data_IF_516098932785
#
_entry.id   IF_516098932785
#
_cell.length_a   1.000
_cell.length_b   1.000
_cell.length_c   1.000
_cell.angle_alpha   90.00
_cell.angle_beta   90.00
_cell.angle_gamma   90.00
#
_symmetry.space_group_name_H-M   'P 1'
#
loop_
_entity.id
_entity.type
_entity.pdbx_description
1 polymer ?
#
# COMPACT_ATOMS: atom_id res chain seq x y z
N UNK A 1 6.57 -12.62 38.15
CA UNK A 1 7.88 -13.06 38.11
C UNK A 1 8.67 -13.63 39.09
N UNK A 2 9.70 -12.21 39.03
CA UNK A 2 10.62 -12.46 40.36
C UNK A 2 10.57 -12.98 41.35
N UNK A 3 9.07 -11.88 41.83
CA UNK A 3 8.58 -12.73 43.48
C UNK A 3 8.48 -14.13 43.34
N UNK A 4 7.76 -14.66 42.32
CA UNK A 4 7.57 -15.72 42.69
C UNK A 4 8.53 -16.77 42.68
N UNK A 5 9.93 -16.51 42.21
CA UNK A 5 10.81 -17.17 41.89
C UNK A 5 12.02 -16.77 43.52
N UNK A 6 12.03 -15.64 44.02
CA UNK A 6 12.62 -15.31 45.36
C UNK A 6 12.57 -16.37 46.30
N UNK A 7 11.43 -17.26 46.14
CA UNK A 7 11.22 -17.99 48.08
C UNK A 7 12.34 -19.32 47.31
N UNK A 8 12.43 -19.61 46.10
CA UNK A 8 13.37 -20.69 45.28
C UNK A 8 14.46 -20.27 45.19
N UNK A 9 15.35 -19.29 44.85
CA UNK A 9 16.47 -18.73 44.53
C UNK A 9 17.38 -19.38 45.55
N UNK A 10 17.32 -19.97 47.18
CA UNK A 10 17.98 -20.37 47.78
C UNK A 10 17.97 -22.09 47.06
N UNK A 11 17.69 -22.91 46.55
CA UNK A 11 17.30 -24.13 46.37
C UNK A 11 17.94 -24.05 44.86
N UNK A 12 17.68 -22.66 43.75
CA UNK A 12 18.59 -23.07 42.62
C UNK A 12 19.98 -22.57 42.73
N UNK A 13 19.94 -21.84 43.57
CA UNK A 13 21.36 -21.51 43.75
C UNK A 13 22.46 -22.61 44.40
N UNK A 14 22.33 -23.91 45.34
CA UNK A 14 22.48 -25.39 44.97
C UNK A 14 22.77 -25.66 43.89
N UNK A 15 21.75 -26.08 43.23
CA UNK A 15 21.39 -27.09 42.11
C UNK A 15 22.20 -26.75 40.91
N UNK A 16 22.22 -25.59 40.50
CA UNK A 16 22.97 -24.34 39.40
C UNK A 16 24.25 -24.96 38.99
N UNK A 17 25.30 -25.00 39.87
CA UNK A 17 26.70 -25.42 39.90
C UNK A 17 26.94 -26.78 39.96
N UNK A 18 25.68 -27.43 40.42
CA UNK A 18 26.24 -28.86 39.91
C UNK A 18 25.90 -29.28 37.58
N UNK A 19 25.56 -28.20 37.31
CA UNK A 19 24.98 -28.58 35.89
C UNK A 19 25.84 -27.30 35.06
N UNK A 20 25.89 -26.66 35.42
CA UNK A 20 26.92 -25.53 34.71
C UNK A 20 28.34 -25.05 36.16
N UNK A 21 29.75 -25.51 35.43
CA UNK A 21 30.45 -25.67 36.47
C UNK A 21 31.29 -23.78 36.63
N UNK A 22 31.10 -23.23 35.33
CA UNK A 22 31.64 -21.91 35.09
C UNK A 22 30.33 -20.78 35.90
N UNK A 23 30.69 -20.18 36.85
CA UNK A 23 30.09 -19.04 37.71
C UNK A 23 29.15 -18.25 36.35
N UNK A 24 29.71 -17.63 35.55
CA UNK A 24 29.19 -16.85 34.65
C UNK A 24 28.15 -17.25 33.63
N UNK A 25 28.74 -18.34 33.20
CA UNK A 25 27.99 -19.08 32.36
C UNK A 25 26.35 -19.59 33.00
N UNK A 26 26.87 -20.35 34.41
CA UNK A 26 25.54 -20.68 35.26
C UNK A 26 24.34 -19.29 35.33
N UNK A 27 25.08 -18.30 35.71
CA UNK A 27 23.96 -17.05 35.46
C UNK A 27 23.52 -16.89 34.30
N UNK A 28 24.09 -16.82 33.00
CA UNK A 28 23.34 -16.29 31.76
C UNK A 28 22.31 -17.34 31.40
N UNK A 29 22.74 -19.12 32.00
CA UNK A 29 22.26 -20.54 31.35
C UNK A 29 20.90 -19.90 32.29
N UNK A 30 21.08 -19.37 33.77
CA UNK A 30 19.73 -19.08 34.74
C UNK A 30 18.51 -17.94 33.77
N UNK A 31 19.13 -17.03 33.53
CA UNK A 31 18.47 -15.94 33.03
C UNK A 31 17.96 -16.59 31.34
N UNK A 32 18.29 -16.77 30.92
CA UNK A 32 17.62 -17.55 29.60
C UNK A 32 16.91 -18.80 29.64
N UNK A 33 17.04 -19.47 30.89
CA UNK A 33 15.67 -20.59 30.89
C UNK A 33 15.02 -20.16 31.26
N UNK A 34 14.40 -19.03 32.66
CA UNK A 34 14.06 -18.24 33.38
C UNK A 34 13.00 -17.23 32.29
N UNK A 35 12.94 -16.51 31.66
CA UNK A 35 12.84 -15.88 30.74
C UNK A 35 12.09 -16.89 29.80
N UNK A 36 12.56 -17.82 29.20
CA UNK A 36 11.71 -19.06 28.32
C UNK A 36 10.56 -19.37 28.53
N UNK A 37 10.90 -20.22 30.09
CA UNK A 37 9.87 -20.79 30.92
C UNK A 37 8.83 -19.42 30.97
N UNK A 38 9.08 -17.91 31.72
CA UNK A 38 8.01 -17.53 31.61
C UNK A 38 7.36 -17.07 30.61
N UNK A 39 7.84 -16.84 29.67
CA UNK A 39 7.86 -16.38 27.65
C UNK A 39 6.77 -18.09 27.60
N UNK A 40 6.86 -18.98 28.17
CA UNK A 40 6.08 -20.12 27.34
C UNK A 40 4.70 -19.94 28.49
N UNK A 41 5.14 -19.73 29.95
CA UNK A 41 3.74 -19.48 31.06
C UNK A 41 2.59 -18.72 30.48
N UNK A 42 3.26 -17.07 30.22
CA UNK A 42 3.07 -16.06 29.36
C UNK A 42 2.15 -16.15 28.19
N UNK A 43 2.55 -17.38 27.36
CA UNK A 43 1.06 -17.61 26.07
C UNK A 43 0.24 -17.78 26.46
N UNK A 44 0.03 -18.69 27.82
CA UNK A 44 -0.88 -19.54 27.96
C UNK A 44 -2.20 -18.08 28.64
N UNK A 45 -1.47 -17.60 29.15
CA UNK A 45 -1.98 -16.14 29.22
C UNK A 45 -2.48 -15.25 28.52
N UNK A 46 -2.08 -15.29 27.53
CA UNK A 46 -2.66 -14.08 26.23
C UNK A 46 -4.07 -14.27 26.73
N UNK A 47 -4.82 -15.47 25.80
CA UNK A 47 -5.99 -15.42 25.65
C UNK A 47 -6.95 -14.88 26.83
N UNK A 48 -7.22 -15.46 28.12
CA UNK A 48 -7.60 -14.36 29.09
C UNK A 48 -7.27 -13.22 29.45
N UNK A 49 -6.15 -12.70 29.13
CA UNK A 49 -5.90 -11.42 29.49
C UNK A 49 -6.24 -10.72 28.04
N UNK A 50 -6.44 -11.09 27.23
CA UNK A 50 -7.07 -10.67 26.18
C UNK A 50 -8.40 -10.34 26.13
N UNK A 51 -9.69 -11.53 26.58
CA UNK A 51 -10.66 -11.39 27.04
C UNK A 51 -11.28 -10.25 28.31
N UNK A 52 -10.05 -10.49 29.18
CA UNK A 52 -10.37 -9.24 30.02
C UNK A 52 -10.10 -7.42 29.20
N UNK A 53 -8.99 -7.26 28.85
CA UNK A 53 -8.63 -5.96 27.75
C UNK A 53 -10.03 -5.92 26.90
N UNK A 54 -10.72 -6.57 26.58
CA UNK A 54 -11.59 -6.58 25.80
C UNK A 54 -12.91 -6.44 26.79
N UNK A 55 -13.15 -6.64 27.41
CA UNK A 55 -14.69 -6.79 28.69
C UNK A 55 -14.32 -4.95 29.53
N UNK A 56 -12.81 -5.00 29.71
CA UNK A 56 -12.46 -3.36 30.11
C UNK A 56 -12.56 -2.52 29.46
N UNK A 57 -11.92 -2.62 27.88
CA UNK A 57 -11.86 -1.69 27.14
C UNK A 57 -13.23 -2.06 26.20
N UNK A 58 -14.23 -2.62 26.15
CA UNK A 58 -15.26 -3.01 24.53
C UNK A 58 -14.46 -1.83 23.79
N UNK A 59 -14.49 -2.56 22.35
CA UNK A 59 -14.40 -2.28 21.18
C UNK A 59 -15.48 -0.62 20.82
N UNK A 60 -14.93 0.45 20.82
CA UNK A 60 -16.29 1.21 20.27
C UNK A 60 -17.55 0.64 19.08
N UNK A 61 -18.50 0.97 19.93
CA UNK A 61 -19.36 0.22 18.33
C UNK A 61 -19.31 0.44 17.52
N UNK A 62 -19.04 0.00 16.19
CA UNK A 62 -18.74 0.41 14.61
C UNK A 62 -20.44 0.60 14.25
N UNK A 63 -20.83 2.45 13.95
CA UNK A 63 -21.97 2.44 13.79
C UNK A 63 -21.66 2.14 12.22
N UNK A 64 -23.04 1.48 11.96
CA UNK A 64 -23.20 1.38 10.49
C UNK A 64 -22.74 1.97 9.12
N UNK A 65 -21.98 1.09 8.51
CA UNK A 65 -20.93 1.27 7.65
C UNK A 65 -20.30 2.73 6.90
N UNK A 66 -20.30 3.28 8.02
CA UNK A 66 -19.36 4.73 8.11
C UNK A 66 -18.01 4.61 8.37
N UNK A 67 -17.23 4.42 7.71
CA UNK A 67 -15.90 3.89 7.76
C UNK A 67 -15.34 5.09 8.38
N UNK A 68 -14.97 4.91 9.73
CA UNK A 68 -14.46 6.30 10.22
C UNK A 68 -12.95 6.02 10.32
N UNK A 69 -12.05 7.01 10.49
CA UNK A 69 -10.79 7.22 11.04
C UNK A 69 -10.31 6.12 11.97
N UNK A 70 -9.54 5.11 11.85
CA UNK A 70 -8.98 4.27 13.28
C UNK A 70 -7.47 5.25 14.23
N UNK A 71 -6.98 5.03 13.09
CA UNK A 71 -5.47 5.38 13.75
C UNK A 71 -4.89 7.31 13.93
N UNK A 72 -5.89 7.91 13.14
CA UNK A 72 -6.13 9.61 13.55
C UNK A 72 -6.85 10.14 15.02
N UNK A 73 -5.77 9.91 15.73
CA UNK A 73 -5.59 10.31 17.53
C UNK A 73 -5.16 11.58 17.87
N UNK A 74 -5.84 12.72 17.79
CA UNK A 74 -6.16 13.87 18.18
C UNK A 74 -4.82 14.15 19.70
N UNK A 75 -4.97 12.97 20.39
CA UNK A 75 -4.18 13.18 21.70
C UNK A 75 -2.36 12.56 20.99
N UNK A 76 -2.09 12.45 20.25
CA UNK A 76 -0.90 12.44 19.54
C UNK A 76 -0.40 13.75 18.56
N UNK A 77 -1.19 14.50 18.31
CA UNK A 77 -0.85 16.18 17.77
C UNK A 77 -0.05 16.87 18.64
N UNK A 78 0.52 16.82 20.01
CA UNK A 78 1.10 17.78 20.81
C UNK A 78 3.00 16.67 20.06
N UNK A 79 2.80 15.22 19.76
CA UNK A 79 4.16 14.80 19.22
C UNK A 79 4.16 14.79 17.50
N UNK A 80 4.68 15.60 17.04
CA UNK A 80 4.30 15.94 15.28
C UNK A 80 4.99 14.04 15.07
N UNK A 81 6.59 13.46 15.40
CA UNK A 81 6.52 12.25 14.72
C UNK A 81 5.07 11.27 15.14
N UNK A 82 5.18 11.12 16.48
CA UNK A 82 4.18 10.16 16.69
C UNK A 82 2.48 10.39 15.33
N UNK A 83 2.20 11.59 15.68
CA UNK A 83 0.92 11.97 14.56
C UNK A 83 1.16 11.63 13.36
N UNK A 84 2.39 11.97 12.90
CA UNK A 84 2.82 11.49 11.37
C UNK A 84 3.06 9.96 11.59
N UNK A 85 3.32 9.42 12.42
CA UNK A 85 3.12 7.73 11.97
C UNK A 85 1.66 7.60 12.46
N UNK A 86 0.98 8.12 12.51
CA UNK A 86 -0.55 7.66 12.71
C UNK A 86 -1.23 8.01 11.56
N UNK A 87 -0.99 8.76 10.65
CA UNK A 87 -1.49 9.60 9.62
C UNK A 87 -0.74 8.44 8.48
N UNK A 88 0.48 8.01 8.84
CA UNK A 88 0.74 7.24 7.70
C UNK A 88 0.26 6.19 8.10
N UNK A 89 -0.03 5.43 9.08
CA UNK A 89 -0.73 3.91 8.92
C UNK A 89 -2.34 4.37 8.27
N UNK A 90 -2.92 5.73 8.66
CA UNK A 90 -4.63 5.38 7.91
C UNK A 90 -4.48 5.67 6.14
N UNK A 91 -3.33 6.09 5.96
CA UNK A 91 -2.90 6.16 4.48
C UNK A 91 -2.67 5.36 4.10
N UNK A 92 -1.85 3.97 4.37
CA UNK A 92 -1.64 2.54 4.41
C UNK A 92 -3.05 1.85 4.38
N UNK A 93 -4.12 2.10 5.49
CA UNK A 93 -5.32 1.56 5.13
C UNK A 93 -6.02 1.89 4.01
N UNK A 94 -5.91 2.94 3.51
CA UNK A 94 -6.62 3.71 2.34
C UNK A 94 -5.91 2.65 0.92
N UNK A 95 -4.35 2.37 1.08
CA UNK A 95 -4.17 1.67 -0.04
C UNK A 95 -4.47 0.21 -0.08
N UNK A 96 -5.00 -0.72 1.08
CA UNK A 96 -5.55 -1.37 1.27
C UNK A 96 -7.10 -1.52 0.88
N UNK A 97 -7.66 -0.15 0.87
CA UNK A 97 -9.00 -0.32 0.31
C UNK A 97 -9.05 0.21 -1.29
N UNK A 98 -7.74 0.71 -1.72
CA UNK A 98 -7.38 0.73 -3.33
C UNK A 98 -7.58 -0.62 -4.15
N UNK A 99 -6.64 -1.39 -3.76
CA UNK A 99 -6.24 -2.65 -3.83
C UNK A 99 -7.35 -3.61 -3.61
N UNK A 100 -8.17 -3.28 -2.92
CA UNK A 100 -9.68 -4.34 -2.97
C UNK A 100 -10.73 -3.53 -4.04
N UNK A 101 -10.47 -2.48 -4.39
CA UNK A 101 -11.41 -2.13 -5.38
C UNK A 101 -10.76 -2.61 -7.19
N UNK A 102 -9.17 -2.47 -6.83
CA UNK A 102 -8.65 -3.35 -8.13
C UNK A 102 -9.30 -4.70 -8.06
N UNK A 103 -9.48 -5.68 -7.14
CA UNK A 103 -9.50 -7.00 -7.16
C UNK A 103 -10.96 -7.16 -7.77
N UNK A 104 -12.02 -6.48 -7.02
CA UNK A 104 -13.24 -5.63 -7.46
C UNK A 104 -13.25 -5.73 -9.31
N UNK A 105 -12.36 -4.94 -9.90
CA UNK A 105 -12.40 -4.38 -11.56
C UNK A 105 -11.88 -5.96 -12.03
N UNK A 106 -10.89 -6.61 -11.39
CA UNK A 106 -10.98 -7.43 -12.01
C UNK A 106 -11.86 -8.80 -12.37
N UNK A 107 -12.36 -9.16 -11.34
CA UNK A 107 -14.37 -9.61 -10.85
C UNK A 107 -15.30 -9.33 -11.95
N UNK A 108 -14.99 -7.78 -12.32
CA UNK A 108 -16.00 -7.08 -13.25
C UNK A 108 -15.79 -7.62 -14.52
N UNK A 109 -14.39 -7.37 -14.77
CA UNK A 109 -13.96 -7.80 -16.38
C UNK A 109 -13.88 -9.34 -16.58
N UNK A 110 -14.32 -9.99 -15.69
CA UNK A 110 -14.50 -11.41 -16.20
C UNK A 110 -15.97 -11.92 -15.79
N UNK A 111 -17.01 -11.36 -14.82
CA UNK A 111 -17.95 -11.94 -13.86
C UNK A 111 -19.12 -11.27 -14.00
N UNK A 112 -18.46 -9.84 -14.80
CA UNK A 112 -20.13 -8.77 -14.70
C UNK A 112 -20.51 -8.66 -13.80
N UNK A 113 -19.23 -9.18 -12.59
CA UNK A 113 -20.54 -8.76 -11.05
C UNK A 113 -20.64 -7.82 -10.69
N UNK A 114 -22.37 -7.10 -11.09
CA UNK A 114 -22.43 -5.45 -10.68
C UNK A 114 -23.10 -5.77 -9.40
N UNK A 115 -22.60 -6.82 -8.38
CA UNK A 115 -22.49 -6.31 -6.52
C UNK A 115 -21.24 -5.88 -6.20
N UNK A 116 -20.30 -6.43 -7.01
CA UNK A 116 -18.87 -5.64 -6.55
C UNK A 116 -18.78 -4.19 -7.48
N UNK A 117 -19.02 -4.14 -8.40
CA UNK A 117 -19.35 -2.89 -8.50
C UNK A 117 -20.08 -1.56 -7.75
N UNK A 118 -21.15 -2.25 -7.44
CA UNK A 118 -21.83 -1.21 -6.23
C UNK A 118 -20.79 -1.10 -5.14
N UNK A 119 -20.47 -2.28 -4.70
CA UNK A 119 -19.48 -2.76 -3.29
C UNK A 119 -17.63 -1.06 -3.69
N UNK A 120 -17.48 -1.38 -5.00
CA UNK A 120 -16.45 -0.85 -5.32
C UNK A 120 -16.68 1.24 -5.32
N UNK A 121 -17.75 1.39 -5.97
CA UNK A 121 -18.54 3.04 -5.56
C UNK A 121 -18.86 3.19 -4.03
N UNK A 122 -18.94 2.46 -3.41
CA UNK A 122 -19.03 2.86 -1.81
C UNK A 122 -18.14 2.71 -1.13
N UNK A 123 -17.06 1.86 -1.81
CA UNK A 123 -15.49 1.93 -1.32
C UNK A 123 -14.89 3.18 -1.63
N UNK A 124 -15.07 3.74 -2.86
CA UNK A 124 -14.63 5.12 -3.13
C UNK A 124 -14.98 6.41 -2.20
N UNK A 125 -16.10 5.85 -1.85
CA UNK A 125 -16.87 6.99 -0.70
C UNK A 125 -16.31 7.06 0.21
N UNK A 126 -15.64 5.32 1.06
CA UNK A 126 -14.96 5.51 1.73
C UNK A 126 -13.09 5.74 1.80
N UNK A 127 -12.69 6.23 0.57
CA UNK A 127 -11.30 6.68 0.10
C UNK A 127 -11.45 8.16 0.17
N UNK A 128 -12.76 8.81 0.08
CA UNK A 128 -12.99 9.85 0.17
C UNK A 128 -12.92 10.49 1.21
N UNK A 129 -14.05 9.87 2.49
CA UNK A 129 -13.97 10.21 3.96
C UNK A 129 -12.44 9.92 4.28
N UNK A 130 -12.04 8.67 4.08
CA UNK A 130 -10.50 8.87 5.04
C UNK A 130 -9.68 9.93 3.91
N UNK A 131 -9.34 10.52 2.99
CA UNK A 131 -8.91 11.22 2.63
C UNK A 131 -9.11 12.73 2.93
N UNK A 132 -10.13 13.10 3.32
CA UNK A 132 -10.46 14.03 3.90
C UNK A 132 -9.99 14.45 5.42
N UNK A 133 -10.36 13.24 5.82
CA UNK A 133 -9.99 13.01 7.54
C UNK A 133 -8.69 12.99 7.53
N UNK A 134 -7.67 12.37 7.12
CA UNK A 134 -5.74 12.33 6.86
C UNK A 134 -5.75 13.97 6.78
N UNK A 135 -6.46 14.51 5.52
CA UNK A 135 -5.91 15.83 5.20
C UNK A 135 -6.57 17.19 6.60
N UNK A 136 -7.69 17.04 6.99
CA UNK A 136 -8.17 17.56 7.73
C UNK A 136 -7.08 17.63 9.60
N UNK A 137 -6.65 16.12 9.43
CA UNK A 137 -5.83 15.76 10.60
C UNK A 137 -4.10 16.40 10.35
N UNK A 138 -3.83 16.10 9.07
CA UNK A 138 -2.22 17.06 9.05
C UNK A 138 -2.26 17.96 9.07
N UNK A 139 -3.77 19.03 8.74
CA UNK A 139 -3.34 20.44 9.07
C UNK A 139 -3.31 20.90 10.10
N UNK A 140 -3.77 20.20 11.42
CA UNK A 140 -3.46 20.23 12.85
C UNK A 140 -2.47 20.45 13.98
N UNK A 141 -1.40 19.80 12.71
CA UNK A 141 -0.10 19.48 13.18
C UNK A 141 0.57 20.71 12.49
N UNK A 142 1.19 21.40 13.89
CA UNK A 142 1.92 22.78 13.65
C UNK A 142 3.64 22.54 12.65
N UNK A 143 3.38 22.93 11.67
CA UNK A 143 4.59 23.02 10.79
C UNK A 143 5.74 23.67 11.28
N UNK A 144 5.68 24.95 12.43
CA UNK A 144 6.80 25.38 12.95
C UNK A 144 7.46 24.27 13.35
N UNK A 145 6.59 23.11 14.05
CA UNK A 145 7.37 22.20 15.17
C UNK A 145 7.71 21.12 14.26
N UNK A 146 7.75 20.89 12.83
CA UNK A 146 8.37 20.06 12.50
C UNK A 146 9.86 20.13 12.24
N UNK A 147 10.97 19.05 12.05
CA UNK A 147 12.37 19.56 12.09
C UNK A 147 12.20 18.88 10.32
N UNK A 148 13.59 18.97 10.02
CA UNK A 148 13.33 18.56 8.25
C UNK A 148 12.94 17.18 7.75
N UNK A 149 13.07 16.11 8.75
CA UNK A 149 12.86 14.79 8.20
C UNK A 149 10.96 14.48 8.46
N UNK A 150 10.52 15.45 9.99
CA UNK A 150 9.56 15.26 9.66
C UNK A 150 8.50 16.20 8.60
N UNK A 151 9.36 17.50 8.61
CA UNK A 151 8.39 18.39 7.37
C UNK A 151 8.71 17.46 5.34
N UNK A 152 9.63 16.27 5.89
CA UNK A 152 9.24 15.61 4.40
C UNK A 152 8.33 14.48 4.45
N UNK A 153 8.55 13.94 5.57
CA UNK A 153 7.37 13.03 6.10
C UNK A 153 6.29 13.69 5.64
N UNK A 154 5.85 14.70 6.39
CA UNK A 154 4.44 15.01 6.23
C UNK A 154 4.07 15.73 4.59
N UNK A 155 4.99 15.82 3.72
CA UNK A 155 4.80 15.86 2.45
C UNK A 155 4.47 14.74 1.54
N UNK A 156 5.31 13.61 2.30
CA UNK A 156 5.25 12.37 0.99
C UNK A 156 3.57 11.81 1.74
N UNK A 157 3.14 11.91 2.93
CA UNK A 157 1.78 11.24 3.30
C UNK A 157 1.17 12.37 2.29
N UNK A 158 0.68 13.47 2.68
CA UNK A 158 -0.16 14.50 2.02
C UNK A 158 -0.47 13.82 0.35
N UNK A 159 1.22 13.70 -0.42
CA UNK A 159 1.13 13.80 -1.36
C UNK A 159 0.62 12.12 -1.75
N UNK A 160 1.13 10.69 -1.14
CA UNK A 160 0.14 9.50 -1.68
C UNK A 160 -1.00 9.64 -1.10
N UNK A 161 -1.57 10.12 0.01
CA UNK A 161 -3.02 10.30 0.37
C UNK A 161 -3.96 10.94 -1.24
N UNK A 162 -3.45 11.98 -1.65
CA UNK A 162 -4.15 12.44 -2.69
C UNK A 162 -4.33 11.50 -4.18
N UNK A 163 -2.67 11.10 -4.35
CA UNK A 163 -2.59 9.95 -5.17
C UNK A 163 -3.49 8.96 -5.23
N UNK A 164 -3.76 8.28 -3.81
CA UNK A 164 -4.71 7.01 -3.56
C UNK A 164 -6.43 7.73 -3.88
N UNK A 165 -6.51 8.93 -3.58
CA UNK A 165 -7.78 9.48 -3.79
C UNK A 165 -8.01 9.84 -5.42
N UNK A 166 -7.01 10.08 -6.34
CA UNK A 166 -7.10 9.81 -7.69
C UNK A 166 -6.96 8.46 -8.09
N UNK A 167 -6.66 7.92 -7.65
CA UNK A 167 -6.81 6.14 -7.83
C UNK A 167 -8.08 5.68 -7.72
N UNK A 168 -8.85 6.09 -6.30
CA UNK A 168 -10.44 5.82 -6.29
C UNK A 168 -10.89 6.16 -7.34
N UNK A 169 -11.23 7.72 -7.55
CA UNK A 169 -11.65 8.25 -9.34
C UNK A 169 -11.64 7.42 -9.97
N UNK A 170 -9.73 7.28 -10.59
CA UNK A 170 -9.70 6.32 -11.83
C UNK A 170 -10.65 5.03 -11.79
N UNK A 171 -10.86 4.18 -10.94
CA UNK A 171 -11.07 3.04 -10.54
C UNK A 171 -12.93 3.04 -10.55
N UNK A 172 -12.97 4.04 -9.97
CA UNK A 172 -14.60 3.96 -9.70
C UNK A 172 -15.27 4.32 -11.57
N UNK A 173 -14.79 4.92 -12.25
CA UNK A 173 -14.84 5.22 -13.55
C UNK A 173 -14.50 4.29 -14.45
N UNK A 174 -13.73 3.43 -14.08
CA UNK A 174 -12.92 2.36 -15.08
C UNK A 174 -15.03 1.64 -14.47
N UNK A 175 -15.48 1.35 -13.34
CA UNK A 175 -16.33 0.40 -13.34
C UNK A 175 -17.51 1.14 -13.96
N UNK A 176 -17.60 2.08 -14.04
CA UNK A 176 -18.74 3.00 -14.58
C UNK A 176 -18.58 2.52 -16.22
N UNK A 177 -17.30 2.37 -16.79
CA UNK A 177 -17.30 2.39 -18.20
C UNK A 177 -17.74 1.18 -18.51
N UNK A 178 -17.39 -0.20 -17.64
CA UNK A 178 -17.45 -1.28 -17.91
C UNK A 178 -19.39 -1.63 -17.52
N UNK A 179 -19.65 -1.29 -16.76
CA UNK A 179 -20.89 -1.23 -17.04
C UNK A 179 -21.73 -0.75 -17.69
N UNK A 180 -21.67 0.39 -18.36
CA UNK A 180 -22.32 0.88 -19.61
C UNK A 180 -21.87 0.26 -20.82
N UNK A 181 -20.64 0.21 -20.84
CA UNK A 181 -19.69 0.15 -22.41
C UNK A 181 -20.01 -1.49 -22.85
N UNK A 182 -20.06 -2.67 -21.72
CA UNK A 182 -19.50 -4.01 -21.78
C UNK A 182 -20.75 -4.87 -20.95
N UNK A 183 -21.00 -4.37 -19.91
CA UNK A 183 -22.81 -5.41 -19.40
C UNK A 183 -23.80 -4.72 -19.83
N UNK A 184 -24.17 -3.17 -19.86
CA UNK A 184 -25.68 -3.10 -20.56
C UNK A 184 -25.57 -3.29 -21.66
N UNK A 185 -24.60 -3.66 -22.81
CA UNK A 185 -24.70 -4.03 -24.00
C UNK A 185 -24.37 -6.18 -24.31
N UNK A 186 -24.14 -6.41 -23.39
CA UNK A 186 -24.05 -8.22 -23.09
C UNK A 186 -22.60 -8.46 -24.13
N UNK A 187 -21.43 -7.42 -24.02
CA UNK A 187 -20.51 -7.60 -25.01
C UNK A 187 -19.46 -8.56 -24.06
N UNK A 188 -18.37 -8.88 -24.96
CA UNK A 188 -17.14 -9.92 -24.10
C UNK A 188 -16.22 -9.39 -24.61
N UNK A 189 -14.93 -9.15 -24.24
CA UNK A 189 -13.79 -8.78 -24.34
C UNK A 189 -13.13 -10.24 -25.58
N UNK A 190 -11.99 -10.02 -26.44
CA UNK A 190 -11.83 -11.34 -27.21
C UNK A 190 -10.56 -12.26 -26.00
N UNK A 191 -10.24 -13.18 -26.49
CA UNK A 191 -9.46 -14.03 -25.17
C UNK A 191 -7.84 -13.20 -25.11
N UNK A 192 -7.49 -13.01 -26.02
CA UNK A 192 -6.17 -11.95 -26.14
C UNK A 192 -6.34 -11.00 -25.81
N UNK A 193 -7.33 -9.83 -25.52
CA UNK A 193 -7.58 -8.68 -25.11
C UNK A 193 -7.95 -8.88 -23.05
N UNK A 194 -8.59 -9.82 -22.78
CA UNK A 194 -8.84 -10.38 -21.66
C UNK A 194 -7.31 -10.72 -21.17
N UNK A 195 -6.56 -11.63 -21.28
CA UNK A 195 -5.40 -12.04 -21.03
C UNK A 195 -4.28 -10.44 -21.64
N UNK A 196 -4.60 -9.79 -22.14
CA UNK A 196 -3.81 -8.16 -22.02
C UNK A 196 -3.95 -7.46 -20.91
N UNK A 197 -5.35 -7.44 -20.42
CA UNK A 197 -6.12 -6.60 -19.18
C UNK A 197 -5.72 -7.68 -17.99
N UNK A 198 -5.69 -8.69 -17.98
CA UNK A 198 -5.25 -9.63 -16.82
C UNK A 198 -3.79 -9.53 -16.52
N UNK A 199 -3.02 -9.77 -17.35
CA UNK A 199 -1.19 -8.87 -17.03
C UNK A 199 -1.29 -7.60 -16.61
N UNK A 200 -1.65 -6.25 -17.76
CA UNK A 200 -1.79 -5.26 -17.08
C UNK A 200 -1.77 -5.31 -15.46
N UNK A 201 -3.47 -5.61 -14.96
CA UNK A 201 -4.29 -5.60 -13.50
C UNK A 201 -3.52 -6.10 -12.71
N UNK A 202 -2.81 -7.19 -12.80
CA UNK A 202 -1.54 -8.21 -12.15
C UNK A 202 -0.50 -7.49 -11.47
N UNK A 203 0.47 -6.66 -13.07
CA UNK A 203 1.40 -5.81 -12.27
C UNK A 203 0.55 -4.75 -11.79
N UNK A 204 -0.39 -3.79 -12.31
CA UNK A 204 -1.25 -2.57 -11.51
C UNK A 204 -1.07 -2.80 -9.76
N UNK A 205 -1.71 -4.30 -9.39
CA UNK A 205 -1.72 -4.52 -8.18
C UNK A 205 -0.31 -4.72 -7.53
N UNK A 206 0.74 -5.79 -8.18
CA UNK A 206 1.73 -5.60 -7.64
C UNK A 206 2.78 -4.19 -7.26
N UNK A 207 2.33 -3.29 -8.07
CA UNK A 207 3.14 -2.07 -8.28
C UNK A 207 2.53 -0.99 -7.20
N UNK A 208 0.65 -1.50 -7.02
CA UNK A 208 0.07 -0.68 -5.71
C UNK A 208 1.19 -1.26 -4.58
N UNK A 209 1.57 -2.43 -3.83
CA UNK A 209 1.69 -2.70 -2.99
C UNK A 209 3.27 -2.49 -2.97
N UNK A 210 4.02 -2.44 -3.72
CA UNK A 210 5.52 -1.61 -4.08
C UNK A 210 6.03 -0.67 -3.46
N UNK A 211 4.96 0.32 -4.01
CA UNK A 211 4.48 1.75 -3.84
C UNK A 211 4.42 1.98 -2.26
N UNK A 212 3.35 1.07 -1.73
CA UNK A 212 2.95 1.17 -0.17
C UNK A 212 4.40 0.86 0.58
N UNK A 213 5.06 -0.45 0.20
CA UNK A 213 5.56 -0.57 0.93
C UNK A 213 6.97 0.28 0.54
N UNK A 214 7.30 0.91 -0.59
CA UNK A 214 8.60 2.21 -0.56
C UNK A 214 7.74 3.02 0.32
N UNK A 215 6.48 3.45 0.37
CA UNK A 215 6.19 4.76 1.36
C UNK A 215 6.60 4.36 2.71
N UNK A 216 6.59 2.97 3.17
CA UNK A 216 6.32 2.71 4.60
C UNK A 216 7.90 2.60 4.91
N UNK A 217 9.02 1.99 4.14
CA UNK A 217 10.52 1.44 4.62
C UNK A 217 11.45 3.03 3.86
N UNK A 218 11.01 3.46 3.07
CA UNK A 218 11.85 4.09 1.93
C UNK A 218 13.08 3.41 1.63
N UNK A 219 12.73 2.19 1.24
CA UNK A 219 13.71 1.05 0.64
C UNK A 219 13.88 2.10 -0.90
N UNK A 220 15.54 2.46 -0.92
CA UNK A 220 16.13 2.79 -2.59
C UNK A 220 15.93 1.21 -3.87
N UNK A 221 16.42 0.34 -3.25
CA UNK A 221 16.18 -0.70 -4.08
C UNK A 221 14.54 -1.14 -4.52
N UNK A 222 13.19 -0.95 -3.48
CA UNK A 222 12.09 -0.92 -3.63
C UNK A 222 11.95 -0.23 -4.67
N UNK A 223 12.42 1.09 -4.29
CA UNK A 223 11.98 2.87 -5.06
C UNK A 223 13.13 2.38 -6.88
N UNK A 224 14.23 2.07 -6.99
CA UNK A 224 14.51 1.62 -8.24
C UNK A 224 13.50 0.89 -8.82
N UNK A 225 13.45 -0.60 -8.35
CA UNK A 225 12.23 -1.42 -8.72
C UNK A 225 11.35 -0.83 -9.73
N UNK A 226 10.42 -0.21 -8.70
CA UNK A 226 9.27 0.62 -8.69
C UNK A 226 9.11 1.37 -10.38
N UNK A 227 10.03 2.48 -10.30
CA UNK A 227 10.74 2.85 -11.49
C UNK A 227 10.78 2.38 -12.78
N UNK A 228 11.63 1.44 -12.59
CA UNK A 228 11.64 0.29 -13.57
C UNK A 228 10.66 -0.43 -14.06
N UNK A 229 9.63 -0.73 -13.01
CA UNK A 229 8.15 -1.43 -13.42
C UNK A 229 7.43 -0.40 -13.73
N UNK A 230 7.32 1.07 -13.82
CA UNK A 230 6.94 2.25 -14.58
C UNK A 230 7.23 2.15 -16.00
N UNK A 231 8.20 2.12 -15.96
CA UNK A 231 8.68 1.76 -17.53
C UNK A 231 8.43 0.64 -18.17
N UNK A 232 8.18 -0.33 -17.54
CA UNK A 232 7.93 -1.37 -18.57
C UNK A 232 6.33 -1.43 -18.52
N UNK A 233 5.60 -0.88 -17.80
CA UNK A 233 4.27 -0.83 -17.83
C UNK A 233 4.12 -0.01 -19.09
N UNK A 234 4.54 1.24 -19.00
CA UNK A 234 4.71 1.76 -20.07
C UNK A 234 4.74 1.45 -21.34
N UNK A 235 5.73 0.59 -21.41
CA UNK A 235 5.95 0.16 -23.04
C UNK A 235 4.94 -1.57 -23.39
N UNK A 236 4.57 -2.02 -22.11
CA UNK A 236 3.34 -3.26 -22.33
C UNK A 236 2.12 -2.37 -22.71
N UNK A 237 1.58 -1.11 -22.31
CA UNK A 237 0.86 -0.71 -22.57
C UNK A 237 0.74 0.02 -24.14
N UNK A 238 1.90 0.16 -24.49
CA UNK A 238 2.21 0.45 -26.25
C UNK A 238 1.57 -0.58 -26.67
N UNK A 239 2.55 -1.57 -26.37
CA UNK A 239 2.35 -2.87 -27.37
C UNK A 239 1.13 -3.34 -27.33
N UNK A 240 0.51 -3.77 -26.29
CA UNK A 240 -0.92 -4.22 -26.52
C UNK A 240 -2.15 -2.97 -27.07
N UNK A 241 -1.72 -2.12 -26.87
CA UNK A 241 -2.57 -0.91 -27.99
C UNK A 241 -2.30 -1.42 -28.83
N UNK A 242 -1.13 -1.34 -29.66
CA UNK A 242 -0.81 -1.80 -30.90
C UNK A 242 -1.50 -3.12 -31.46
N UNK A 243 -1.51 -3.94 -30.47
CA UNK A 243 -1.57 -5.71 -31.42
C UNK A 243 -3.01 -5.11 -31.15
N UNK A 244 -3.98 -4.25 -30.34
CA UNK A 244 -5.45 -4.49 -30.46
C UNK A 244 -5.76 -3.63 -31.61
N UNK A 245 -5.17 -2.88 -32.11
CA UNK A 245 -5.27 -2.02 -33.60
C UNK A 245 -4.96 -3.13 -34.57
N UNK A 246 -3.84 -3.92 -34.87
CA UNK A 246 -4.04 -5.03 -35.98
C UNK A 246 -4.95 -6.10 -35.78
N UNK A 247 -6.05 -6.05 -34.41
CA UNK A 247 -6.78 -7.15 -34.26
C UNK A 247 -7.84 -6.22 -34.77
N UNK A 248 -8.26 -5.11 -34.79
CA UNK A 248 -9.28 -4.41 -35.55
C UNK A 248 -9.45 -4.25 -37.04
N UNK A 249 -7.89 -3.99 -37.17
CA UNK A 249 -7.75 -3.95 -38.64
C UNK A 249 -8.27 -5.29 -39.29
N UNK A 250 -8.07 -6.78 -38.69
CA UNK A 250 -8.25 -7.89 -38.98
C UNK A 250 -9.69 -8.59 -39.19
N UNK A 251 -10.89 -7.23 -38.62
CA UNK A 251 -11.79 -7.16 -38.26
C UNK A 251 -12.72 -8.20 -37.53
N UNK A 252 -11.99 -8.60 -36.19
CA UNK A 252 -12.51 -9.40 -35.02
C UNK A 252 -13.82 -8.81 -34.66
N UNK A 253 -14.95 -9.04 -35.28
CA UNK A 253 -16.51 -9.02 -34.28
C UNK A 253 -16.51 -8.36 -33.19
N UNK A 254 -16.02 -9.08 -31.98
CA UNK A 254 -15.83 -9.24 -30.82
C UNK A 254 -15.00 -7.88 -30.38
N UNK A 255 -13.80 -7.95 -30.74
CA UNK A 255 -12.42 -6.71 -30.85
C UNK A 255 -13.05 -5.67 -31.23
N UNK A 256 -14.19 -5.26 -32.22
CA UNK A 256 -14.82 -3.85 -32.49
C UNK A 256 -15.95 -3.89 -31.86
N UNK A 257 -16.63 -4.17 -31.32
CA UNK A 257 -17.73 -4.09 -30.32
C UNK A 257 -16.91 -3.35 -28.94
N UNK A 258 -16.00 -3.66 -28.64
CA UNK A 258 -15.04 -3.64 -26.98
C UNK A 258 -14.44 -2.85 -26.84
N UNK A 259 -14.08 -2.51 -28.45
CA UNK A 259 -12.21 -1.80 -28.79
C UNK A 259 -12.27 -0.60 -28.36
N UNK A 260 -13.01 0.54 -27.76
CA UNK A 260 -12.99 1.87 -27.13
C UNK A 260 -12.52 1.55 -26.03
N UNK A 261 -13.49 0.62 -25.12
CA UNK A 261 -13.48 0.57 -23.82
C UNK A 261 -11.99 -0.22 -23.51
N UNK A 262 -12.12 -1.22 -24.31
CA UNK A 262 -10.51 -1.66 -24.11
C UNK A 262 -9.07 -1.06 -24.09
N UNK A 263 -9.26 0.10 -24.75
CA UNK A 263 -7.82 0.74 -25.13
C UNK A 263 -8.18 1.62 -23.84
N UNK A 264 -8.95 2.57 -23.51
CA UNK A 264 -9.84 3.16 -22.39
C UNK A 264 -9.27 2.33 -21.19
N UNK A 265 -9.27 1.43 -20.86
CA UNK A 265 -8.91 0.40 -19.71
C UNK A 265 -7.13 0.34 -19.71
N UNK A 266 -6.91 0.21 -20.51
CA UNK A 266 -5.11 0.01 -20.76
C UNK A 266 -4.68 1.27 -20.53
N UNK A 267 -5.22 2.50 -20.50
CA UNK A 267 -4.78 3.72 -20.70
C UNK A 267 -4.96 4.56 -19.60
N UNK A 268 -6.18 3.89 -18.65
CA UNK A 268 -6.29 4.57 -17.15
C UNK A 268 -5.62 3.29 -16.02
N UNK A 269 -5.09 2.11 -16.29
CA UNK A 269 -4.61 1.33 -16.08
C UNK A 269 -2.98 1.82 -15.86
N UNK A 270 -2.46 2.51 -16.74
CA UNK A 270 -1.26 3.40 -17.00
C UNK A 270 -1.73 4.50 -16.24
N UNK A 271 -2.23 5.06 -16.05
CA UNK A 271 -2.35 6.40 -15.38
C UNK A 271 -2.52 5.74 -13.80
N UNK A 272 -2.93 4.90 -13.26
CA UNK A 272 -2.79 4.17 -11.76
C UNK A 272 -1.75 3.96 -11.44
N UNK A 273 -1.08 3.25 -12.63
CA UNK A 273 0.48 2.76 -12.40
C UNK A 273 1.30 4.04 -12.25
N UNK A 274 0.97 5.18 -12.70
CA UNK A 274 2.10 6.20 -12.56
C UNK A 274 1.50 6.80 -11.41
N UNK A 275 0.80 7.14 -10.86
CA UNK A 275 -0.33 7.38 -9.09
C UNK A 275 0.98 6.37 -8.34
N UNK A 276 0.77 5.35 -8.39
CA UNK A 276 1.50 4.40 -7.13
C UNK A 276 2.91 4.70 -7.81
N UNK A 277 3.44 4.51 -8.54
CA UNK A 277 5.08 4.71 -8.68
C UNK A 277 5.71 6.36 -8.04
N UNK A 278 4.82 6.87 -8.39
CA UNK A 278 5.26 8.42 -7.58
C UNK A 278 5.85 8.86 -6.46
N UNK A 279 5.53 7.59 -5.31
CA UNK A 279 6.37 7.31 -4.23
C UNK A 279 7.88 6.86 -4.17
N UNK A 280 8.41 7.01 -5.41
CA UNK A 280 9.59 6.24 -5.59
C UNK A 280 10.22 7.89 -5.90
N UNK A 281 9.84 8.59 -6.36
CA UNK A 281 10.57 10.02 -6.39
C UNK A 281 11.18 11.04 -5.54
N UNK A 282 10.46 10.56 -4.32
CA UNK A 282 11.44 11.32 -3.12
C UNK A 282 12.12 10.63 -2.40
N UNK A 283 12.13 9.15 -2.49
CA UNK A 283 13.35 8.08 -1.73
C UNK A 283 14.79 8.53 -2.67
N UNK A 284 14.33 8.63 -4.23
CA UNK A 284 15.33 8.72 -5.15
C UNK A 284 15.85 10.10 -5.40
N UNK A 285 15.37 11.10 -4.83
CA UNK A 285 15.72 12.70 -4.81
C UNK A 285 16.71 12.76 -3.54
N UNK A 286 16.51 12.55 -2.69
CA UNK A 286 16.95 11.76 -1.26
C UNK A 286 18.44 11.10 -1.35
N UNK A 287 18.52 10.19 -2.37
CA UNK A 287 19.46 9.53 -2.27
C UNK A 287 20.53 10.25 -3.68
N UNK A 288 20.00 11.01 -4.18
CA UNK A 288 20.82 11.65 -5.80
C UNK A 288 20.72 10.55 -6.50
N UNK A 289 20.14 9.78 -6.27
CA UNK A 289 19.65 8.33 -7.74
C UNK A 289 18.58 8.89 -8.69
N UNK A 290 17.83 10.26 -9.02
CA UNK A 290 17.50 10.65 -9.66
C UNK A 290 18.59 11.19 -10.80
N UNK A 291 19.10 10.40 -11.67
CA UNK A 291 19.80 10.58 -12.77
C UNK A 291 19.32 12.29 -13.44
N UNK A 292 20.12 13.27 -13.62
CA UNK A 292 19.64 14.48 -14.50
C UNK A 292 19.78 13.55 -16.51
N UNK A 293 18.18 13.30 -16.18
CA UNK A 293 17.90 12.81 -17.48
C UNK A 293 16.09 13.18 -17.69
N UNK A 294 16.10 14.22 -18.52
CA UNK A 294 14.95 14.70 -19.79
C UNK A 294 15.50 15.60 -20.68
N UNK A 295 16.85 16.56 -20.92
CA UNK A 295 17.21 17.06 -21.87
C UNK A 295 18.74 18.03 -21.68
N UNK A 296 19.72 16.82 -20.70
CA UNK A 296 21.14 17.82 -21.33
C UNK A 296 21.61 17.21 -21.97
N UNK A 297 21.63 15.46 -22.32
CA UNK A 297 22.63 15.16 -23.19
C UNK A 297 22.05 15.35 -24.51
N UNK A 298 21.07 15.65 -24.86
CA UNK A 298 20.91 15.67 -26.41
C UNK A 298 21.59 16.46 -26.95
N UNK A 299 21.45 18.15 -25.88
CA UNK A 299 21.98 19.67 -26.22
C UNK A 299 23.55 19.56 -26.70
N UNK A 300 24.54 18.73 -25.69
CA UNK A 300 25.57 18.99 -25.91
C UNK A 300 26.35 18.16 -26.68
N UNK A 301 25.47 17.19 -27.21
CA UNK A 301 25.88 16.09 -28.06
C UNK A 301 25.83 16.92 -29.65
N UNK A 302 24.81 18.32 -29.66
CA UNK A 302 24.19 18.45 -31.04
C UNK A 302 25.34 19.86 -31.10
N UNK A 303 26.11 20.27 -29.61
CA UNK A 303 26.99 21.84 -30.26
C UNK A 303 28.65 21.17 -30.41
N UNK A 304 29.26 20.00 -29.87
CA UNK A 304 30.49 19.37 -30.05
C UNK A 304 30.14 19.28 -31.49
N UNK A 305 28.91 19.21 -32.68
CA UNK A 305 29.76 18.76 -34.29
C UNK A 305 29.22 19.98 -34.80
N UNK A 306 30.30 21.36 -34.57
CA UNK A 306 29.98 22.46 -35.41
C UNK A 306 31.08 23.19 -35.13
N UNK A 307 32.55 22.25 -34.77
CA UNK A 307 33.39 23.48 -34.83
C UNK A 307 34.06 22.71 -35.83
#
# INVERSE_FOLDING_TARGET
GALLILPFAPLLARGLPVLIANPREAVVGFHVIYNTLRCCACLSLIDPVARICTRVLPDRPQPNGELRPLHLDAAALPTPTLALAHAAREVLRIGDIVRTMLDNVADLIHDNNLEKARETVRMDDDVDQLYAAVKSYLTLISREQLDEADSRRWTDIISLTINLEHAGDIIERIVSDIEEKKIAHRLSFSEEGLGELDDLQARLVSNLQLGLSVFLNNDLRCAERLLAEKERFRDLERAYSYKHLDRLAGQTLRSIETSALHLDLISDMKRLNSLFCSTAYPVLEAAGALRDTRLRKRVLDTMHVKE
#
